data_IF_339413168811
#
_entry.id   IF_339413168811
#
_cell.length_a   1.000
_cell.length_b   1.000
_cell.length_c   1.000
_cell.angle_alpha   90.00
_cell.angle_beta   90.00
_cell.angle_gamma   90.00
#
_symmetry.space_group_name_H-M   'P 1'
#
loop_
_entity.id
_entity.type
_entity.pdbx_description
1 polymer ?
#
# COMPACT_ATOMS: atom_id res chain seq x y z
N UNK A 1 22.32 -9.09 -2.07
CA UNK A 1 21.02 -9.44 -1.47
C UNK A 1 20.90 -10.69 -0.36
N UNK A 2 20.79 -10.56 1.01
CA UNK A 2 21.14 -11.64 1.69
C UNK A 2 20.27 -12.54 1.56
N UNK A 3 20.59 -13.80 2.10
CA UNK A 3 19.58 -15.54 1.53
C UNK A 3 18.13 -15.20 1.63
N UNK A 4 17.70 -14.21 3.38
CA UNK A 4 16.42 -14.26 3.72
C UNK A 4 15.53 -12.80 3.70
N UNK A 5 16.21 -12.22 2.30
CA UNK A 5 15.34 -11.33 1.79
C UNK A 5 14.16 -11.65 1.63
N UNK A 6 13.26 -11.11 1.74
CA UNK A 6 11.84 -10.86 1.37
C UNK A 6 11.63 -9.87 0.69
N UNK A 7 11.11 -9.53 -0.52
CA UNK A 7 10.58 -8.94 -1.47
C UNK A 7 8.95 -8.61 -1.44
N UNK A 8 8.85 -7.44 -1.13
CA UNK A 8 7.31 -6.66 -1.69
C UNK A 8 7.59 -6.01 -2.95
N UNK A 9 6.48 -6.01 -3.43
CA UNK A 9 6.50 -5.14 -4.75
C UNK A 9 5.14 -4.78 -4.68
N UNK A 10 4.91 -3.03 -4.59
CA UNK A 10 3.93 -2.53 -4.92
C UNK A 10 3.72 -1.76 -6.33
N UNK A 11 2.89 -1.70 -7.33
CA UNK A 11 2.13 -1.43 -8.00
C UNK A 11 1.11 -0.21 -8.43
N UNK A 12 1.51 0.60 -8.68
CA UNK A 12 -0.18 1.79 -8.77
C UNK A 12 -1.30 0.64 -9.66
N UNK A 13 -0.94 0.10 -10.73
CA UNK A 13 -1.86 -1.02 -11.47
C UNK A 13 -3.03 -1.65 -10.34
N UNK A 14 -4.00 -0.79 -10.33
CA UNK A 14 -5.64 -1.32 -9.91
C UNK A 14 -6.37 -2.65 -10.58
N UNK A 15 -5.40 -3.76 -10.29
CA UNK A 15 -5.83 -4.74 -10.94
C UNK A 15 -6.45 -5.94 -9.66
N UNK A 16 -7.72 -5.92 -10.10
CA UNK A 16 -8.92 -6.92 -8.77
C UNK A 16 -9.05 -8.21 -9.28
N UNK A 17 -8.80 -9.27 -8.97
CA UNK A 17 -8.99 -10.68 -9.33
C UNK A 17 -10.34 -10.84 -9.31
N UNK A 18 -11.40 -10.13 -8.07
CA UNK A 18 -12.32 -10.07 -7.27
C UNK A 18 -13.34 -9.37 -6.98
N UNK A 19 -13.43 -8.12 -7.83
CA UNK A 19 -14.22 -6.84 -7.69
C UNK A 19 -14.83 -6.54 -6.91
N UNK A 20 -15.85 -7.41 -6.64
CA UNK A 20 -16.71 -7.80 -6.04
C UNK A 20 -16.67 -7.97 -4.36
N UNK A 21 -15.37 -8.28 -4.28
CA UNK A 21 -15.52 -8.18 -2.98
C UNK A 21 -15.27 -7.20 -1.68
N UNK A 22 -15.36 -6.92 -0.65
CA UNK A 22 -14.86 -6.15 -0.31
C UNK A 22 -13.68 -5.73 0.45
N UNK A 23 -13.20 -4.61 0.63
CA UNK A 23 -11.70 -4.71 1.60
C UNK A 23 -11.60 -5.53 2.64
N UNK A 24 -12.44 -5.74 3.33
CA UNK A 24 -12.45 -6.28 4.76
C UNK A 24 -12.00 -8.48 3.92
N UNK A 25 -13.17 -8.53 2.43
CA UNK A 25 -13.31 -10.03 2.41
C UNK A 25 -12.12 -9.94 1.79
N UNK A 26 -11.02 -9.25 0.83
CA UNK A 26 -9.94 -9.30 0.31
C UNK A 26 -8.66 -9.56 1.17
N UNK A 27 -8.69 -8.63 1.77
CA UNK A 27 -7.78 -8.96 3.33
C UNK A 27 -7.71 -10.35 3.60
N UNK A 28 -9.01 -10.40 3.88
CA UNK A 28 -9.50 -11.99 4.79
C UNK A 28 -8.94 -12.94 4.20
N UNK A 29 -9.03 -12.93 2.88
CA UNK A 29 -8.88 -13.98 1.93
C UNK A 29 -7.38 -13.97 1.72
N UNK A 30 -6.45 -12.91 1.97
CA UNK A 30 -5.18 -13.12 1.67
C UNK A 30 -4.07 -13.57 3.25
N UNK A 31 -4.97 -12.80 4.23
CA UNK A 31 -4.41 -13.46 5.62
C UNK A 31 -5.46 -13.98 6.42
N UNK A 32 -6.07 -15.45 6.22
CA UNK A 32 -6.77 -16.09 6.74
C UNK A 32 -6.95 -16.14 7.75
N UNK A 33 -5.63 -15.99 8.99
CA UNK A 33 -5.13 -16.12 10.01
C UNK A 33 -5.34 -14.97 11.17
N UNK A 34 -5.73 -13.88 10.38
CA UNK A 34 -5.47 -12.38 10.97
C UNK A 34 -7.04 -12.20 11.39
N UNK A 35 -7.32 -11.87 12.29
CA UNK A 35 -8.42 -11.43 12.82
C UNK A 35 -9.19 -10.55 12.57
N UNK A 36 -10.69 -9.79 12.20
CA UNK A 36 -11.29 -9.34 11.62
C UNK A 36 -10.90 -7.53 12.33
N UNK A 37 -10.61 -7.91 13.59
CA UNK A 37 -10.05 -6.39 14.57
C UNK A 37 -8.77 -6.06 13.70
N UNK A 38 -7.74 -6.91 13.33
CA UNK A 38 -6.49 -6.04 12.97
C UNK A 38 -6.81 -6.38 11.22
N UNK A 39 -7.41 -6.82 10.65
CA UNK A 39 -7.28 -6.40 9.21
C UNK A 39 -8.19 -4.74 9.52
N UNK A 40 -9.70 -4.58 10.11
CA UNK A 40 -10.09 -3.34 10.47
C UNK A 40 -9.06 -2.26 10.52
N UNK A 41 -7.78 -2.80 11.94
CA UNK A 41 -7.02 -1.84 12.17
C UNK A 41 -6.08 -1.07 10.92
N UNK A 42 -5.90 -2.14 10.19
CA UNK A 42 -4.44 -2.04 8.38
C UNK A 42 -5.38 -1.26 8.15
N UNK A 43 -6.54 -1.31 7.54
CA UNK A 43 -7.51 -0.51 7.12
C UNK A 43 -7.37 0.89 7.32
N UNK A 44 -7.88 0.85 8.61
CA UNK A 44 -7.96 2.64 9.35
C UNK A 44 -6.60 2.74 9.14
N UNK A 45 -5.68 2.25 9.08
CA UNK A 45 -4.58 3.49 9.36
C UNK A 45 -4.06 3.56 8.06
N UNK A 46 -4.49 3.21 6.94
CA UNK A 46 -4.65 3.28 5.35
C UNK A 46 -5.33 4.42 5.35
N UNK A 47 -6.54 4.94 5.70
CA UNK A 47 -7.38 5.62 5.36
C UNK A 47 -8.41 5.14 5.62
N UNK A 48 -8.81 3.34 5.51
CA UNK A 48 -10.35 3.04 4.63
C UNK A 48 -11.32 2.76 6.28
N UNK A 49 -11.90 3.04 6.12
CA UNK A 49 -12.86 3.48 7.66
C UNK A 49 -14.52 3.48 7.64
N UNK A 50 -14.92 2.72 8.35
CA UNK A 50 -16.42 2.52 8.65
C UNK A 50 -16.51 1.70 7.25
N UNK A 51 -17.72 2.47 6.55
CA UNK A 51 -18.75 1.67 5.58
C UNK A 51 -17.83 1.02 4.16
N UNK A 52 -16.41 2.33 4.17
CA UNK A 52 -15.30 1.55 3.15
C UNK A 52 -15.00 0.67 2.75
N UNK A 53 -14.59 -0.31 4.44
CA UNK A 53 -14.25 -1.43 4.34
C UNK A 53 -15.09 -2.53 3.59
N UNK A 54 -16.66 -2.21 3.70
CA UNK A 54 -17.33 -3.02 3.24
C UNK A 54 -17.88 -3.14 1.99
N UNK A 55 -17.32 -1.94 1.09
CA UNK A 55 -18.25 -1.32 0.19
C UNK A 55 -17.45 -2.57 -1.10
N UNK A 56 -17.90 -2.85 -2.18
CA UNK A 56 -17.42 -3.35 -3.01
C UNK A 56 -15.99 -2.86 -3.72
N UNK A 57 -14.75 -3.51 -4.06
CA UNK A 57 -13.22 -3.21 -4.07
C UNK A 57 -13.88 -1.78 -5.93
N UNK A 58 -14.61 -2.64 -5.98
CA UNK A 58 -15.33 -1.69 -7.88
C UNK A 58 -15.64 -0.64 -7.58
N UNK A 59 -16.63 -0.66 -6.45
CA UNK A 59 -17.21 0.58 -6.30
C UNK A 59 -16.51 2.20 -5.50
N UNK A 60 -15.02 1.60 -5.02
CA UNK A 60 -14.52 2.67 -4.30
C UNK A 60 -13.88 3.30 -5.55
N UNK A 61 -13.18 4.86 -5.01
CA UNK A 61 -12.84 5.43 -6.23
C UNK A 61 -11.21 4.97 -6.40
N UNK A 62 -10.42 5.46 -7.49
CA UNK A 62 -8.80 4.97 -7.45
C UNK A 62 -8.34 5.37 -6.10
N UNK A 63 -8.39 6.13 -5.75
CA UNK A 63 -7.51 6.67 -4.03
C UNK A 63 -7.92 5.72 -3.01
N UNK A 64 -9.11 5.57 -3.20
CA UNK A 64 -9.44 4.07 -2.17
C UNK A 64 -8.80 3.27 -2.19
N UNK A 65 -9.15 2.57 -3.09
CA UNK A 65 -8.93 1.09 -3.89
C UNK A 65 -7.27 0.71 -3.51
N UNK A 66 -6.23 2.14 -4.03
CA UNK A 66 -5.24 2.53 -3.28
C UNK A 66 -4.87 2.41 -1.85
N UNK A 67 -5.77 2.85 -1.44
CA UNK A 67 -5.58 2.70 0.30
C UNK A 67 -5.75 0.70 0.69
N UNK A 68 -6.66 0.19 -0.63
CA UNK A 68 -6.76 -1.20 0.31
C UNK A 68 -5.36 -2.03 -0.14
N UNK A 69 -4.49 -1.39 -1.53
CA UNK A 69 -3.32 -2.04 -1.70
C UNK A 69 -2.17 -1.47 -0.52
N UNK A 70 -2.51 -0.48 0.21
CA UNK A 70 -1.30 0.06 0.92
C UNK A 70 -1.93 -1.03 2.51
N UNK A 71 -2.62 -1.41 2.49
CA UNK A 71 -3.45 -2.11 4.08
C UNK A 71 -2.72 -3.48 3.21
N UNK A 72 -2.89 -4.24 2.39
CA UNK A 72 -2.24 -5.27 2.57
C UNK A 72 -0.61 -5.11 2.54
N UNK A 73 0.11 -4.30 1.84
CA UNK A 73 1.23 -3.61 1.76
C UNK A 73 2.10 -4.02 3.32
N UNK A 74 1.51 -3.43 4.20
CA UNK A 74 1.62 -3.11 5.55
C UNK A 74 1.24 -4.61 6.15
N UNK A 75 0.47 -5.63 6.00
CA UNK A 75 0.46 -6.53 6.40
C UNK A 75 1.31 -7.80 5.45
N UNK A 76 1.73 -7.58 4.98
CA UNK A 76 2.85 -8.87 4.10
C UNK A 76 3.45 -8.50 4.92
N UNK A 77 3.88 -9.96 4.78
CA UNK A 77 5.61 -9.87 5.89
C UNK A 77 6.69 -9.37 5.10
N UNK A 78 7.72 -9.04 4.86
CA UNK A 78 8.79 -8.87 3.96
C UNK A 78 9.36 -8.08 4.54
N UNK A 79 10.94 -7.34 4.52
CA UNK A 79 12.38 -6.24 4.92
C UNK A 79 12.14 -5.76 3.44
N UNK A 80 11.98 -6.01 2.69
CA UNK A 80 12.38 -5.65 0.74
C UNK A 80 11.38 -4.94 0.56
N UNK A 81 10.81 -3.28 0.19
CA UNK A 81 9.82 -3.29 -0.77
C UNK A 81 9.90 -2.17 -1.80
N UNK A 82 9.73 -2.39 -2.81
CA UNK A 82 9.74 -1.60 -4.04
C UNK A 82 8.64 -1.00 -4.43
N UNK A 83 8.30 0.49 -4.51
CA UNK A 83 7.42 1.07 -5.18
C UNK A 83 7.80 1.86 -6.59
N UNK A 84 6.68 1.35 -7.11
CA UNK A 84 7.05 1.71 -8.55
C UNK A 84 5.42 3.00 -8.78
N UNK A 85 6.20 3.76 -8.74
CA UNK A 85 5.32 4.99 -9.64
C UNK A 85 4.42 5.17 -8.22
N UNK A 86 4.46 5.09 -7.06
CA UNK A 86 3.36 4.85 -5.99
C UNK A 86 2.40 6.03 -5.95
N UNK A 87 2.63 7.44 -6.55
CA UNK A 87 1.71 8.25 -6.39
C UNK A 87 1.12 8.97 -7.45
N UNK A 88 1.61 7.83 -8.71
CA UNK A 88 0.37 8.51 -9.95
C UNK A 88 -1.12 8.30 -9.67
N UNK A 89 -1.87 8.58 -9.75
CA UNK A 89 -3.13 8.90 -10.26
C UNK A 89 -4.14 8.74 -8.83
N UNK A 90 -3.38 9.22 -8.27
CA UNK A 90 -3.84 9.08 -6.77
C UNK A 90 -4.00 10.98 -6.01
N UNK A 91 -4.80 10.53 -5.18
CA UNK A 91 -5.11 11.89 -4.38
C UNK A 91 -4.40 12.24 -3.13
N UNK A 92 -4.48 13.33 -2.70
CA UNK A 92 -3.25 14.09 -1.56
C UNK A 92 -3.70 13.34 -0.12
N UNK A 93 -4.73 13.22 0.01
CA UNK A 93 -5.05 12.13 1.30
C UNK A 93 -4.06 10.96 0.89
N UNK A 94 -4.53 10.27 -0.44
CA UNK A 94 -3.65 8.86 -0.97
C UNK A 94 -2.44 9.16 -0.22
N UNK A 95 -1.89 10.09 -0.77
CA UNK A 95 -0.46 10.03 -0.48
C UNK A 95 -0.20 10.20 0.56
N UNK A 96 -0.58 10.72 1.48
CA UNK A 96 -0.48 11.13 3.13
C UNK A 96 -0.26 9.73 4.05
N UNK A 97 -1.12 9.19 3.30
CA UNK A 97 -1.55 7.69 4.25
C UNK A 97 -0.32 6.64 3.45
N UNK A 98 0.06 6.93 2.29
CA UNK A 98 1.35 6.27 1.60
C UNK A 98 2.53 6.30 2.42
N UNK A 99 2.41 7.62 2.53
CA UNK A 99 3.78 8.42 2.72
C UNK A 99 4.08 7.71 5.01
N UNK A 100 2.70 7.85 5.25
CA UNK A 100 2.40 7.30 6.94
C UNK A 100 2.87 6.12 7.34
N UNK A 101 2.79 5.21 5.87
CA UNK A 101 2.52 3.86 6.06
C UNK A 101 4.15 3.54 5.80
N UNK A 102 5.13 4.04 4.98
CA UNK A 102 6.52 4.24 4.59
C UNK A 102 7.21 4.67 6.07
N UNK A 103 6.87 5.57 6.18
CA UNK A 103 7.89 6.47 7.67
C UNK A 103 7.64 5.27 8.66
N UNK A 104 6.74 4.10 8.97
CA UNK A 104 6.94 2.94 9.77
C UNK A 104 7.07 2.10 9.29
N UNK A 105 6.89 1.99 8.26
CA UNK A 105 8.10 0.64 7.54
C UNK A 105 9.62 0.13 8.11
N UNK A 106 9.61 -1.05 8.65
CA UNK A 106 10.90 -1.89 9.07
C UNK A 106 11.63 -2.40 8.18
N UNK A 107 12.10 -1.62 7.49
CA UNK A 107 13.10 -2.41 6.04
C UNK A 107 13.66 -1.90 5.28
N UNK A 108 13.80 -2.05 4.04
CA UNK A 108 14.29 -1.51 2.95
C UNK A 108 12.96 -1.28 2.16
N UNK A 109 13.26 0.51 1.63
CA UNK A 109 12.57 0.74 0.65
C UNK A 109 13.12 1.31 -0.46
N UNK A 110 12.74 1.00 -1.79
CA UNK A 110 12.87 1.86 -3.05
C UNK A 110 12.08 2.51 -3.89
N UNK A 111 11.70 3.24 -3.85
CA UNK A 111 11.24 4.38 -4.56
C UNK A 111 10.96 4.95 -6.11
N UNK A 112 10.44 4.33 -6.75
CA UNK A 112 10.80 4.69 -8.35
C UNK A 112 9.39 5.67 -8.64
N UNK A 113 10.18 6.98 -8.03
CA UNK A 113 8.71 7.99 -8.89
C UNK A 113 9.25 9.34 -9.32
N UNK A 114 9.05 10.42 -9.79
CA UNK A 114 9.23 11.42 -10.64
C UNK A 114 8.63 12.42 -9.40
N UNK A 115 8.16 11.95 -8.81
CA UNK A 115 7.56 13.21 -7.48
C UNK A 115 8.60 13.51 -6.65
N UNK A 116 9.81 14.19 -6.49
CA UNK A 116 10.31 14.41 -5.49
C UNK A 116 9.37 14.98 -4.27
N UNK A 117 8.82 15.56 -4.06
CA UNK A 117 8.06 16.18 -2.91
C UNK A 117 7.13 15.27 -1.77
N UNK A 118 6.90 13.95 -2.85
CA UNK A 118 6.52 12.75 -1.94
C UNK A 118 7.75 12.03 -1.27
N UNK A 119 9.03 12.03 -1.96
CA UNK A 119 9.58 10.69 -1.18
C UNK A 119 10.43 11.51 -0.38
N UNK A 120 10.93 13.51 -0.25
CA UNK A 120 11.77 13.42 0.08
C UNK A 120 12.11 13.57 1.38
N UNK A 121 11.10 13.27 2.18
CA UNK A 121 11.17 13.69 3.43
C UNK A 121 11.33 12.23 4.20
N UNK A 122 11.30 10.95 3.39
CA UNK A 122 11.86 9.90 4.53
C UNK A 122 12.62 8.98 3.75
N UNK A 123 13.00 9.23 2.20
CA UNK A 123 14.42 8.65 2.26
C UNK A 123 15.61 9.48 2.33
N UNK A 124 16.43 8.36 2.66
CA UNK A 124 18.06 8.63 3.08
C UNK A 124 18.67 8.62 1.84
N UNK A 125 18.36 8.40 0.81
CA UNK A 125 19.51 8.21 -0.20
C UNK A 125 18.79 8.37 -1.08
N UNK A 126 18.77 9.55 -2.22
CA UNK A 126 18.11 9.14 -3.71
C UNK A 126 19.57 9.30 -4.97
N UNK A 127 19.02 8.19 -5.50
CA UNK A 127 19.68 7.89 -6.58
C UNK A 127 18.83 8.23 -8.24
N UNK A 128 19.24 9.36 -9.08
CA UNK A 128 19.09 9.47 -10.19
C UNK A 128 19.09 8.80 -11.29
N UNK A 129 18.23 8.10 -11.81
CA UNK A 129 18.24 7.54 -13.38
C UNK A 129 18.10 8.02 -14.50
N UNK A 130 18.85 8.22 -15.74
CA UNK A 130 18.29 8.13 -16.80
C UNK A 130 17.76 7.31 -17.55
N UNK A 131 16.88 7.71 -18.30
CA UNK A 131 16.23 6.93 -19.22
C UNK A 131 14.79 7.03 -19.35
#
# INVERSE_FOLDING_TARGET
>A
LPANTKINYFSQELVWQYPLETPLQYLGNLFPKAANKELRRHLSLAGLVNQLAQEPIKDLSGGEQTKVKLAQMTMTPGNFLILDEPTNHIDQEAKESLRESLANYEGTVIVVSHEQDFYEDFVDRIIEMEG
#
